data_IF_375255455542
#
_entry.id   IF_375255455542
#
_cell.length_a   1.000
_cell.length_b   1.000
_cell.length_c   1.000
_cell.angle_alpha   90.00
_cell.angle_beta   90.00
_cell.angle_gamma   90.00
#
_symmetry.space_group_name_H-M   'P 1'
#
loop_
_entity.id
_entity.type
_entity.pdbx_description
1 polymer ?
#
# COMPACT_ATOMS: atom_id res chain seq x y z
N UNK A 1 23.41 14.20 -8.89
CA UNK A 1 22.48 13.85 -10.28
C UNK A 1 21.74 12.75 -9.82
N UNK A 2 22.23 11.22 -8.91
CA UNK A 2 20.95 10.05 -9.07
C UNK A 2 20.04 10.67 -7.86
N UNK A 3 20.85 11.21 -6.51
CA UNK A 3 19.82 11.54 -5.50
C UNK A 3 18.27 12.26 -6.17
N UNK A 4 18.42 13.27 -7.06
CA UNK A 4 17.14 14.36 -7.31
C UNK A 4 15.92 13.73 -8.24
N UNK A 5 16.18 12.22 -8.80
CA UNK A 5 15.11 11.40 -9.40
C UNK A 5 14.56 11.07 -8.41
N UNK A 6 14.95 10.58 -6.99
CA UNK A 6 14.06 9.65 -6.06
C UNK A 6 13.57 10.88 -5.30
N UNK A 7 14.23 11.93 -5.19
CA UNK A 7 13.77 13.42 -4.70
C UNK A 7 12.30 13.57 -4.62
N UNK A 8 12.22 13.75 -6.35
CA UNK A 8 11.22 14.27 -7.62
C UNK A 8 10.15 13.58 -7.21
N UNK A 9 10.27 12.12 -7.09
CA UNK A 9 8.96 11.05 -7.09
C UNK A 9 8.96 10.75 -5.92
N UNK A 10 9.71 11.08 -4.87
CA UNK A 10 8.98 11.02 -3.05
C UNK A 10 8.38 12.58 -2.66
N UNK A 11 8.48 13.66 -3.39
CA UNK A 11 7.62 14.52 -3.56
C UNK A 11 6.31 14.85 -4.44
N UNK A 12 6.24 13.95 -5.36
CA UNK A 12 4.60 13.79 -6.15
C UNK A 12 4.15 13.25 -4.79
N UNK A 13 4.23 11.99 -4.07
CA UNK A 13 3.75 11.11 -3.21
C UNK A 13 3.09 12.25 -1.92
N UNK A 14 4.54 12.95 -1.09
CA UNK A 14 4.34 13.71 -0.12
C UNK A 14 3.14 14.72 -0.81
N UNK A 15 3.13 15.33 -1.72
CA UNK A 15 2.41 16.21 -2.49
C UNK A 15 0.77 15.99 -2.25
N UNK A 16 0.71 14.77 -2.89
CA UNK A 16 -0.62 14.00 -2.84
C UNK A 16 -1.15 13.05 -1.22
N UNK A 17 -0.33 12.76 -0.84
CA UNK A 17 -0.48 12.52 0.94
C UNK A 17 -0.93 13.49 1.72
N UNK A 18 -0.53 15.19 1.42
CA UNK A 18 -0.51 16.51 1.85
C UNK A 18 -2.27 16.54 1.60
N UNK A 19 -2.20 16.55 0.30
CA UNK A 19 -3.68 16.68 -0.95
C UNK A 19 -4.99 16.30 -0.09
N UNK A 20 -4.49 14.53 0.06
CA UNK A 20 -5.40 13.97 0.40
C UNK A 20 -6.29 14.47 2.21
N UNK A 21 -4.85 14.75 2.74
CA UNK A 21 -5.06 14.96 4.34
C UNK A 21 -5.93 16.58 4.07
N UNK A 22 -5.54 17.36 3.31
CA UNK A 22 -6.50 18.38 3.70
C UNK A 22 -7.85 18.80 2.90
N UNK A 23 -8.12 17.47 1.85
CA UNK A 23 -9.57 16.91 1.60
C UNK A 23 -10.45 16.87 2.60
N UNK A 24 -10.27 15.65 3.23
CA UNK A 24 -10.81 15.46 4.33
C UNK A 24 -10.70 16.34 5.94
N UNK A 25 -10.15 17.25 5.54
CA UNK A 25 -10.12 18.59 6.23
C UNK A 25 -11.26 19.54 6.36
N UNK A 26 -11.95 19.26 5.19
CA UNK A 26 -12.66 19.92 4.27
C UNK A 26 -12.30 20.75 3.41
N UNK A 27 -11.05 21.12 2.86
CA UNK A 27 -10.33 22.30 2.42
C UNK A 27 -10.83 22.42 0.95
N UNK A 28 -11.47 21.41 -0.10
CA UNK A 28 -11.69 21.53 -1.08
C UNK A 28 -13.10 20.76 -1.73
N UNK A 29 -13.55 20.63 -2.81
CA UNK A 29 -14.59 19.50 -2.96
C UNK A 29 -14.28 18.83 -3.49
N UNK A 30 -15.24 17.61 -4.06
CA UNK A 30 -14.80 16.32 -4.38
C UNK A 30 -14.19 16.75 -6.05
N UNK A 31 -14.80 18.04 -6.35
CA UNK A 31 -14.42 17.91 -7.59
C UNK A 31 -12.97 18.68 -8.19
N UNK A 32 -12.91 19.59 -7.24
CA UNK A 32 -11.52 20.20 -7.33
C UNK A 32 -10.61 19.33 -6.69
N UNK A 33 -11.04 18.03 -5.59
CA UNK A 33 -9.97 17.48 -5.29
C UNK A 33 -9.92 16.19 -6.95
N UNK A 34 -10.61 16.23 -7.72
CA UNK A 34 -10.57 15.58 -8.84
C UNK A 34 -9.03 16.08 -9.68
N UNK A 35 -9.47 17.08 -10.02
CA UNK A 35 -8.85 18.24 -10.96
C UNK A 35 -7.48 18.49 -10.40
N UNK A 36 -7.11 18.76 -9.11
CA UNK A 36 -5.91 19.11 -8.52
C UNK A 36 -5.26 17.40 -8.47
N UNK A 37 -5.58 16.32 -8.51
CA UNK A 37 -5.37 14.90 -8.43
C UNK A 37 -5.19 14.48 -10.05
N UNK A 38 -5.65 14.95 -11.03
CA UNK A 38 -5.10 14.67 -12.39
C UNK A 38 -3.50 15.48 -12.53
N UNK A 39 -3.49 16.59 -11.89
CA UNK A 39 -2.33 17.43 -12.29
C UNK A 39 -1.42 17.12 -11.48
N UNK A 40 -1.28 15.58 -10.24
CA UNK A 40 0.08 15.74 -9.75
C UNK A 40 -0.14 14.00 -10.16
N UNK A 41 -0.97 13.35 -11.19
CA UNK A 41 -0.46 12.18 -11.96
C UNK A 41 -0.34 12.47 -13.10
N UNK A 42 -0.18 13.64 -13.99
CA UNK A 42 0.75 14.25 -15.12
C UNK A 42 2.13 14.32 -14.37
N UNK A 43 2.22 15.22 -13.21
CA UNK A 43 3.64 15.15 -12.74
C UNK A 43 4.19 13.86 -12.46
N UNK A 44 3.17 13.15 -12.25
CA UNK A 44 4.06 11.58 -11.85
C UNK A 44 4.41 11.14 -13.28
N UNK A 45 3.53 11.11 -13.91
CA UNK A 45 3.72 10.48 -15.79
C UNK A 45 4.97 10.49 -16.21
N UNK A 46 4.94 12.41 -16.34
CA UNK A 46 6.52 12.80 -16.72
C UNK A 46 7.81 12.49 -16.19
N UNK A 47 7.72 12.01 -14.81
CA UNK A 47 8.99 11.84 -14.01
C UNK A 47 9.20 9.86 -14.41
N UNK A 48 8.27 9.18 -14.64
CA UNK A 48 7.73 7.76 -14.91
C UNK A 48 8.48 7.31 -16.82
N UNK A 49 7.74 8.41 -17.61
CA UNK A 49 8.02 8.54 -18.77
C UNK A 49 9.06 8.88 -19.51
N UNK A 50 10.22 9.26 -18.55
CA UNK A 50 11.40 9.81 -18.72
C UNK A 50 12.44 8.18 -19.40
N UNK A 51 12.80 8.33 -20.77
CA UNK A 51 13.73 7.94 -21.62
C UNK A 51 14.96 7.50 -20.25
N UNK A 52 16.05 6.44 -20.33
CA UNK A 52 16.23 5.36 -19.68
C UNK A 52 17.52 6.16 -18.49
N UNK A 53 17.32 6.19 -17.48
CA UNK A 53 17.93 7.06 -16.26
C UNK A 53 19.13 6.16 -15.93
N UNK A 54 20.33 7.43 -15.86
CA UNK A 54 21.44 6.90 -15.98
C UNK A 54 21.85 5.96 -14.71
N UNK A 55 21.41 5.42 -13.66
CA UNK A 55 21.80 4.86 -12.39
C UNK A 55 20.73 3.23 -12.87
N UNK A 56 21.10 2.18 -12.91
CA UNK A 56 20.25 0.86 -12.82
C UNK A 56 19.26 1.30 -11.40
N UNK A 57 19.80 1.83 -10.59
CA UNK A 57 19.08 1.91 -9.11
C UNK A 57 17.96 2.77 -9.11
N UNK A 58 17.74 3.69 -10.18
CA UNK A 58 16.98 4.65 -10.72
C UNK A 58 16.12 4.03 -11.54
N UNK A 59 16.56 3.34 -12.55
CA UNK A 59 15.82 2.45 -13.61
C UNK A 59 15.28 1.62 -12.94
N UNK A 60 15.64 0.53 -12.18
CA UNK A 60 14.65 -0.03 -11.20
C UNK A 60 13.55 0.71 -10.63
N UNK A 61 13.93 1.41 -9.76
CA UNK A 61 12.89 2.12 -9.37
C UNK A 61 11.57 2.70 -10.34
N UNK A 62 12.38 3.24 -11.15
CA UNK A 62 11.14 3.78 -11.99
C UNK A 62 10.47 2.89 -13.00
N UNK A 63 10.77 1.42 -13.12
CA UNK A 63 10.02 0.84 -13.58
C UNK A 63 9.21 -0.01 -12.82
N UNK A 64 9.45 0.00 -11.26
CA UNK A 64 8.66 -0.79 -10.28
C UNK A 64 7.74 0.34 -10.12
N UNK A 65 7.77 1.46 -10.02
CA UNK A 65 6.64 2.77 -9.72
C UNK A 65 5.96 2.07 -11.11
N UNK A 66 6.37 2.07 -12.77
CA UNK A 66 5.67 2.46 -13.82
C UNK A 66 4.75 1.31 -14.14
N UNK A 67 5.13 0.03 -12.99
CA UNK A 67 4.69 -1.03 -12.95
C UNK A 67 3.44 -1.13 -12.31
N UNK A 68 3.47 -0.39 -11.19
CA UNK A 68 2.51 -0.72 -10.17
C UNK A 68 1.56 0.59 -10.45
N UNK A 69 2.08 1.74 -11.29
CA UNK A 69 0.85 2.84 -11.67
C UNK A 69 0.27 2.38 -12.76
N UNK A 70 0.41 1.58 -13.95
CA UNK A 70 0.17 1.23 -14.77
C UNK A 70 -1.34 0.24 -14.64
N UNK A 71 -1.32 -0.67 -13.36
CA UNK A 71 -1.88 -1.23 -12.70
C UNK A 71 -2.89 -0.26 -11.95
N UNK A 72 -2.63 0.80 -11.82
CA UNK A 72 -4.00 1.98 -11.36
C UNK A 72 -3.84 1.87 -9.28
N UNK A 73 -2.32 1.45 -9.25
CA UNK A 73 -2.79 1.01 -7.47
C UNK A 73 -1.43 2.64 -6.86
N UNK A 74 -0.80 3.14 -7.79
CA UNK A 74 -0.33 4.00 -7.06
C UNK A 74 -0.85 5.23 -6.33
N UNK A 75 -1.65 5.77 -7.49
CA UNK A 75 -2.58 7.13 -7.18
C UNK A 75 -4.17 7.17 -7.28
N UNK A 76 -4.57 5.83 -6.63
CA UNK A 76 -6.04 5.44 -6.74
C UNK A 76 -6.91 6.20 -5.73
N UNK A 77 -6.27 6.78 -4.95
CA UNK A 77 -6.46 7.78 -3.46
C UNK A 77 -6.77 8.93 -4.47
N UNK A 78 -6.50 9.26 -5.04
CA UNK A 78 -6.83 10.71 -5.70
C UNK A 78 -8.41 10.22 -6.51
N UNK A 79 -8.67 9.77 -7.69
CA UNK A 79 -9.79 9.64 -7.77
C UNK A 79 -11.08 8.70 -6.94
N UNK A 80 -10.59 7.74 -5.80
CA UNK A 80 -11.45 7.17 -5.00
C UNK A 80 -10.76 8.02 -3.26
N UNK A 81 -11.79 8.72 -2.92
CA UNK A 81 -11.40 9.83 -1.28
C UNK A 81 -11.26 8.76 -0.16
N UNK A 82 -11.93 7.85 -0.41
CA UNK A 82 -12.24 6.91 0.63
C UNK A 82 -11.02 5.60 0.87
N UNK A 83 -10.19 5.52 -0.01
CA UNK A 83 -8.89 5.05 0.04
C UNK A 83 -8.06 6.10 0.41
N UNK A 84 -7.39 5.26 1.48
CA UNK A 84 -6.34 5.56 2.18
C UNK A 84 -5.00 5.59 1.51
N UNK A 85 -4.21 6.77 1.21
CA UNK A 85 -3.11 7.30 0.62
C UNK A 85 -1.90 6.64 1.06
N UNK A 86 -2.01 5.34 1.96
CA UNK A 86 -0.44 4.56 2.28
C UNK A 86 -1.01 3.25 2.96
N UNK A 87 0.04 2.73 2.92
CA UNK A 87 -0.48 0.93 3.21
C UNK A 87 -0.71 0.98 4.64
N UNK A 88 -0.60 1.51 5.61
CA UNK A 88 -0.56 1.66 6.82
C UNK A 88 -1.49 0.74 7.71
N UNK A 89 -2.69 0.44 6.91
CA UNK A 89 -3.54 -0.53 7.35
C UNK A 89 -2.84 -1.79 7.60
N UNK A 90 -2.63 -2.32 6.13
CA UNK A 90 -2.07 -3.71 5.31
C UNK A 90 -0.96 -3.63 6.42
N UNK A 91 0.18 -2.79 6.66
CA UNK A 91 1.40 -2.87 7.70
C UNK A 91 1.22 -3.02 9.02
N UNK A 92 0.09 -2.43 9.21
CA UNK A 92 -0.71 -2.69 11.02
C UNK A 92 -0.56 -4.79 10.99
N UNK A 93 -2.10 -5.02 10.15
CA UNK A 93 -2.43 -6.43 10.09
C UNK A 93 -1.27 -7.21 10.22
N UNK A 94 0.16 -6.95 9.23
CA UNK A 94 1.32 -7.82 8.85
C UNK A 94 1.92 -7.81 10.51
N UNK A 95 2.07 -6.92 10.89
CA UNK A 95 3.03 -6.92 12.51
C UNK A 95 2.86 -7.87 13.00
N UNK A 96 1.56 -8.15 13.14
CA UNK A 96 1.11 -8.64 14.34
C UNK A 96 1.80 -10.41 13.73
N UNK A 97 1.83 -10.74 12.32
CA UNK A 97 2.01 -12.28 11.65
C UNK A 97 3.58 -11.75 11.98
N UNK A 98 4.24 -11.42 11.91
CA UNK A 98 5.48 -10.93 11.91
C UNK A 98 6.40 -11.13 13.20
N UNK A 99 5.68 -10.21 14.21
CA UNK A 99 6.23 -10.27 15.43
C UNK A 99 5.68 -11.61 16.00
N UNK A 100 4.68 -12.65 15.80
CA UNK A 100 4.91 -13.95 16.66
C UNK A 100 5.48 -14.59 15.68
N UNK A 101 6.06 -14.56 14.65
CA UNK A 101 7.11 -15.64 13.77
C UNK A 101 8.52 -15.18 14.27
N UNK A 102 8.75 -13.87 14.55
CA UNK A 102 10.40 -13.38 15.75
C UNK A 102 9.76 -13.94 16.72
N UNK A 103 9.08 -14.17 17.68
CA UNK A 103 9.20 -14.41 18.85
C UNK A 103 9.34 -15.99 19.60
N UNK A 104 8.31 -16.67 17.67
CA UNK A 104 8.28 -18.25 18.24
C UNK A 104 9.78 -18.90 17.53
N UNK A 105 10.84 -17.79 16.93
CA UNK A 105 11.90 -19.00 16.48
C UNK A 105 12.00 -19.32 15.19
N UNK A 106 10.74 -18.29 14.35
CA UNK A 106 10.21 -18.51 12.79
C UNK A 106 9.63 -20.16 13.08
N UNK A 107 9.12 -20.86 12.03
CA UNK A 107 8.74 -21.43 11.20
C UNK A 107 9.77 -22.32 11.20
N UNK A 108 9.58 -23.72 12.11
CA UNK A 108 11.06 -24.78 11.47
C UNK A 108 10.92 -25.51 10.08
N UNK A 109 9.91 -25.70 9.64
CA UNK A 109 9.30 -25.96 7.94
C UNK A 109 8.43 -25.41 7.34
N UNK A 110 7.94 -25.73 6.17
CA UNK A 110 6.92 -25.21 5.46
C UNK A 110 5.67 -25.55 6.18
N UNK A 111 5.01 -26.57 6.70
CA UNK A 111 4.10 -27.34 6.72
C UNK A 111 3.84 -26.51 8.10
N UNK A 112 4.43 -26.10 9.05
CA UNK A 112 3.96 -25.16 10.19
C UNK A 112 3.72 -23.30 9.99
N UNK A 113 4.77 -23.24 9.10
CA UNK A 113 4.39 -21.81 8.40
C UNK A 113 3.10 -21.64 7.82
N UNK A 114 2.32 -22.83 6.47
CA UNK A 114 1.01 -22.82 5.97
C UNK A 114 0.50 -22.96 6.96
N UNK A 115 0.26 -23.79 7.87
CA UNK A 115 -0.54 -23.88 8.82
C UNK A 115 -0.90 -22.46 9.98
N UNK A 116 0.06 -21.98 10.21
CA UNK A 116 -0.17 -20.90 10.77
C UNK A 116 -0.47 -19.71 10.07
N UNK A 117 -0.57 -19.26 8.64
CA UNK A 117 -1.00 -18.49 7.95
C UNK A 117 -2.28 -18.88 7.89
N UNK A 118 -2.70 -19.96 7.58
CA UNK A 118 -3.88 -20.36 7.46
C UNK A 118 -5.03 -20.03 8.72
N UNK A 119 -4.60 -20.49 9.71
CA UNK A 119 -5.02 -20.22 11.12
C UNK A 119 -5.32 -18.72 11.24
N UNK A 120 -4.18 -17.62 10.86
CA UNK A 120 -4.26 -16.10 11.25
C UNK A 120 -4.99 -15.51 10.41
N UNK A 121 -5.00 -16.01 8.96
CA UNK A 121 -5.72 -15.30 7.84
C UNK A 121 -7.38 -15.53 8.03
N UNK A 122 -7.62 -16.52 9.02
CA UNK A 122 -9.51 -17.26 8.92
C UNK A 122 -9.67 -16.32 10.28
N UNK A 123 -8.28 -15.93 11.37
CA UNK A 123 -8.92 -15.29 12.49
C UNK A 123 -8.87 -14.27 12.24
N UNK A 124 -7.76 -13.04 11.72
CA UNK A 124 -8.35 -11.77 11.42
C UNK A 124 -9.13 -11.49 10.11
N UNK A 125 -9.93 -12.06 9.08
CA UNK A 125 -11.53 -12.86 8.55
C UNK A 125 -12.45 -12.67 9.72
N UNK A 126 -12.26 -13.62 10.62
CA UNK A 126 -13.49 -13.30 11.33
C UNK A 126 -13.44 -12.37 12.18
N UNK A 127 -12.50 -11.32 12.87
CA UNK A 127 -12.34 -9.94 12.74
C UNK A 127 -12.95 -8.77 12.37
N UNK A 128 -12.71 -9.04 11.23
CA UNK A 128 -12.76 -7.88 10.24
C UNK A 128 -14.42 -8.09 9.80
N UNK A 129 -15.10 -8.95 9.45
CA UNK A 129 -16.58 -9.46 10.17
C UNK A 129 -17.78 -9.43 11.13
N UNK A 130 -16.57 -8.66 12.06
CA UNK A 130 -17.72 -8.87 13.37
C UNK A 130 -17.70 -10.09 14.24
N UNK A 131 -17.34 -11.12 13.93
CA UNK A 131 -17.10 -12.54 14.21
C UNK A 131 -16.20 -13.47 15.61
N UNK A 132 -16.78 -14.27 16.17
CA UNK A 132 -16.09 -14.62 17.48
C UNK A 132 -14.97 -15.41 16.20
N UNK A 133 -13.65 -15.49 16.52
CA UNK A 133 -12.99 -16.29 15.74
C UNK A 133 -12.65 -17.63 16.65
N UNK A 134 -12.83 -17.97 17.33
CA UNK A 134 -12.78 -19.14 18.01
C UNK A 134 -13.66 -20.22 17.35
N UNK A 135 -15.18 -19.64 17.30
CA UNK A 135 -16.39 -20.20 16.64
C UNK A 135 -16.11 -20.42 15.39
N UNK A 136 -15.38 -19.51 14.75
CA UNK A 136 -14.87 -19.70 12.90
C UNK A 136 -14.21 -20.97 12.77
N UNK A 137 -13.45 -20.58 13.82
CA UNK A 137 -11.95 -22.17 14.03
C UNK A 137 -12.82 -23.40 14.44
N UNK A 138 -14.18 -23.40 15.33
CA UNK A 138 -14.24 -24.63 16.01
C UNK A 138 -15.43 -25.12 14.75
N UNK A 139 -15.78 -23.99 13.62
CA UNK A 139 -16.74 -24.77 12.68
C UNK A 139 -16.06 -25.02 11.39
N UNK A 140 -14.63 -24.75 11.29
CA UNK A 140 -14.09 -25.54 10.42
C UNK A 140 -13.63 -27.17 10.88
N UNK A 141 -13.74 -27.68 11.93
CA UNK A 141 -13.63 -28.78 12.03
C UNK A 141 -14.83 -29.74 11.82
N UNK A 142 -14.09 -30.26 10.23
CA UNK A 142 -15.09 -31.61 9.73
C UNK A 142 -15.10 -32.58 10.49
#
# INVERSE_FOLDING_TARGET
>A
RGHEYGLRLAQVFRDGIKFHQRFHEGWCTREEYRQQGEGLTLRLEKLLNRAPLKTKANERLRLGILEQHLRGRILLFLSDPEIPPTNNAAERSLRTVVMARKVSQCSKNARGAITYMRIKSTVETARLRGQDPVDVLMSLRC
#
